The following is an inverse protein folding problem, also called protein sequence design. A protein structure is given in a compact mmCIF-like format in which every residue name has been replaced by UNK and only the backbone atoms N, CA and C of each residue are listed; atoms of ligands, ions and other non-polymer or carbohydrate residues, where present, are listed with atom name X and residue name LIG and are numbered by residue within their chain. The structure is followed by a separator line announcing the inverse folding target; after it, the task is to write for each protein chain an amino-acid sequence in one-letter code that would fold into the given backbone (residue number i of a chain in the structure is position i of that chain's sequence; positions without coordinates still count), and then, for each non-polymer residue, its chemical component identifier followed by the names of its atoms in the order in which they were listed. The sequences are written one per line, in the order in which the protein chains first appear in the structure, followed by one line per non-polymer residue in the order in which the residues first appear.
data_IF_408755056567
#
_entry.id   IF_408755056567
#
_cell.length_a   1.000
_cell.length_b   1.000
_cell.length_c   1.000
_cell.angle_alpha   90.00
_cell.angle_beta   90.00
_cell.angle_gamma   90.00
#
_symmetry.space_group_name_H-M   'P 1'
#
loop_
_entity.id
_entity.type
_entity.pdbx_description
1 polymer ?
#
# COMPACT_ATOMS: atom_id res chain seq x y z
N UNK A 1 0.93 -10.51 -12.69
CA UNK A 1 1.35 -11.21 -13.55
C UNK A 1 0.48 -12.42 -13.87
N UNK A 2 0.00 -12.28 -15.22
CA UNK A 2 -0.71 -13.18 -15.99
C UNK A 2 -0.11 -14.51 -16.19
N UNK A 3 -0.49 -15.74 -15.10
CA UNK A 3 -0.20 -17.16 -15.89
C UNK A 3 -0.27 -18.01 -16.69
N UNK A 4 -0.26 -18.25 -17.60
CA UNK A 4 -0.38 -18.44 -18.97
C UNK A 4 -0.45 -19.92 -19.00
N UNK A 5 -0.68 -20.23 -17.50
CA UNK A 5 -1.26 -21.81 -17.06
C UNK A 5 -1.90 -22.02 -15.56
N UNK A 6 -2.86 -23.04 -15.41
CA UNK A 6 -3.10 -22.70 -13.74
C UNK A 6 -1.90 -23.42 -12.89
N UNK A 7 -1.53 -23.01 -11.47
CA UNK A 7 -0.73 -23.54 -11.25
C UNK A 7 -1.51 -24.91 -10.59
N UNK A 8 0.01 -25.76 -10.28
CA UNK A 8 -0.43 -27.40 -10.13
C UNK A 8 -1.02 -27.66 -8.20
N UNK A 9 -0.24 -26.68 -8.14
CA UNK A 9 -0.83 -26.88 -6.63
C UNK A 9 -0.61 -25.97 -5.48
N UNK A 10 -0.87 -25.52 -4.78
CA UNK A 10 -0.62 -24.46 -3.74
C UNK A 10 1.02 -24.23 -3.24
N UNK A 11 1.44 -25.50 -3.27
CA UNK A 11 3.31 -24.67 -3.24
C UNK A 11 3.59 -23.80 -4.36
N UNK A 12 3.32 -24.11 -5.32
CA UNK A 12 3.75 -23.15 -6.87
C UNK A 12 2.90 -21.79 -6.35
N UNK A 13 2.35 -21.66 -6.04
CA UNK A 13 0.99 -20.89 -5.96
C UNK A 13 2.08 -19.57 -5.31
N UNK A 14 2.21 -20.66 -3.77
CA UNK A 14 3.30 -19.57 -2.84
C UNK A 14 4.66 -19.03 -3.16
N UNK A 15 5.38 -20.02 -4.51
CA UNK A 15 7.00 -19.65 -5.11
C UNK A 15 6.58 -18.49 -5.60
N UNK A 16 5.03 -18.46 -6.98
CA UNK A 16 5.04 -17.55 -7.68
C UNK A 16 4.85 -16.38 -7.05
N UNK A 17 3.76 -16.13 -6.10
CA UNK A 17 3.26 -15.12 -4.88
C UNK A 17 4.45 -14.49 -4.16
N UNK A 18 5.47 -15.44 -4.01
CA UNK A 18 5.98 -14.69 -3.07
C UNK A 18 7.51 -14.37 -3.51
N UNK A 19 7.71 -14.54 -5.07
CA UNK A 19 8.94 -14.39 -5.60
C UNK A 19 9.80 -12.74 -5.88
N UNK A 20 8.34 -12.19 -6.51
CA UNK A 20 8.42 -10.74 -7.27
C UNK A 20 8.56 -10.03 -5.33
N UNK A 21 7.46 -10.29 -4.72
CA UNK A 21 7.58 -8.96 -3.25
C UNK A 21 8.55 -9.16 -2.63
N UNK A 22 8.95 -10.62 -2.41
CA UNK A 22 10.42 -10.69 -1.74
C UNK A 22 12.09 -9.92 -2.52
N UNK A 23 12.10 -10.38 -3.87
CA UNK A 23 13.19 -9.92 -4.69
C UNK A 23 13.19 -8.71 -4.45
N UNK A 24 11.75 -7.87 -4.87
CA UNK A 24 11.49 -6.38 -4.72
C UNK A 24 12.13 -5.66 -3.02
N UNK A 25 11.75 -6.41 -1.99
CA UNK A 25 11.72 -5.83 -0.69
C UNK A 25 13.64 -5.83 -0.58
N UNK A 26 14.38 -7.15 -0.84
CA UNK A 26 15.43 -7.27 -0.96
C UNK A 26 16.14 -6.35 -1.69
N UNK A 27 15.68 -5.73 -2.44
CA UNK A 27 16.39 -4.48 -2.80
C UNK A 27 16.42 -3.48 -2.64
N UNK A 28 14.60 -2.99 -2.67
CA UNK A 28 14.38 -1.84 -1.74
C UNK A 28 14.85 -1.28 -0.52
N UNK A 29 14.79 -2.48 0.18
CA UNK A 29 15.40 -2.33 2.07
C UNK A 29 16.93 -1.60 1.71
N UNK A 30 18.30 -2.23 0.98
CA UNK A 30 19.54 -1.19 1.33
C UNK A 30 19.52 -0.13 0.42
N UNK A 31 18.61 -0.19 -0.68
CA UNK A 31 18.67 1.60 -1.80
C UNK A 31 17.72 2.33 -0.48
N UNK A 32 17.08 1.80 -0.29
CA UNK A 32 16.60 3.23 0.92
C UNK A 32 17.54 3.57 1.90
N UNK A 33 17.94 2.49 2.84
CA UNK A 33 19.06 2.74 3.74
C UNK A 33 20.26 3.64 3.24
N UNK A 34 20.93 3.43 1.76
CA UNK A 34 21.75 3.98 1.02
C UNK A 34 21.32 5.51 0.81
N UNK A 35 19.99 5.38 0.73
CA UNK A 35 19.17 7.15 0.26
C UNK A 35 18.81 7.87 1.89
N UNK A 36 18.78 7.34 2.63
CA UNK A 36 18.60 7.97 3.59
C UNK A 36 19.87 8.31 4.17
N UNK A 37 20.71 7.55 4.07
CA UNK A 37 22.16 8.35 4.50
C UNK A 37 22.18 9.33 3.63
N UNK A 38 22.13 9.40 2.58
CA UNK A 38 22.38 10.55 1.41
C UNK A 38 21.36 11.52 1.69
N UNK A 39 20.13 11.44 2.59
CA UNK A 39 19.07 12.85 2.70
C UNK A 39 19.56 13.37 3.89
N UNK A 40 18.72 14.49 4.17
CA UNK A 40 18.95 15.82 4.89
C UNK A 40 17.91 15.40 6.12
N UNK A 41 17.91 16.22 7.23
CA UNK A 41 16.45 16.12 8.22
C UNK A 41 16.48 17.78 8.52
N UNK A 42 15.80 18.29 8.10
CA UNK A 42 15.49 19.81 8.14
C UNK A 42 13.89 20.04 9.14
N UNK A 43 13.97 21.33 9.47
CA UNK A 43 12.64 21.95 10.27
C UNK A 43 11.83 21.42 8.87
N UNK A 44 10.33 21.32 9.47
CA UNK A 44 9.51 21.15 8.31
C UNK A 44 8.64 23.00 8.58
N UNK A 45 8.31 23.21 6.87
CA UNK A 45 7.91 24.58 6.89
C UNK A 45 6.61 24.63 6.41
N UNK A 46 6.00 25.37 6.62
CA UNK A 46 4.29 25.25 5.76
C UNK A 46 4.85 25.87 4.20
N UNK A 47 4.32 25.40 3.13
CA UNK A 47 4.50 25.48 2.01
C UNK A 47 4.07 27.21 1.76
N UNK A 48 5.37 27.54 0.47
CA UNK A 48 4.81 28.77 0.04
C UNK A 48 3.48 28.87 -0.40
N UNK A 49 2.72 30.00 -0.55
CA UNK A 49 1.21 30.40 -1.49
C UNK A 49 1.51 30.28 -2.77
N UNK A 50 0.85 29.07 -3.04
CA UNK A 50 0.69 28.52 -4.38
C UNK A 50 1.94 27.18 -5.02
N UNK A 51 2.64 27.08 -3.92
CA UNK A 51 3.44 25.61 -4.02
C UNK A 51 2.89 24.32 -3.64
N UNK A 52 2.86 23.56 -4.44
CA UNK A 52 2.19 22.09 -4.09
C UNK A 52 3.42 20.78 -3.73
N UNK A 53 3.56 20.72 -2.41
CA UNK A 53 4.14 19.97 -1.85
C UNK A 53 3.71 18.26 -2.22
N UNK A 54 4.40 17.21 -2.26
CA UNK A 54 4.21 15.64 -2.28
C UNK A 54 4.96 15.45 -1.15
N UNK A 55 4.38 14.87 0.14
CA UNK A 55 5.08 14.07 0.87
C UNK A 55 5.06 12.55 1.06
N UNK A 56 6.10 12.12 0.85
CA UNK A 56 6.11 10.62 0.70
C UNK A 56 5.31 10.05 2.04
N UNK A 57 4.52 8.85 2.28
CA UNK A 57 3.62 8.25 3.45
C UNK A 57 4.74 7.51 4.15
N UNK A 58 4.79 7.21 5.48
CA UNK A 58 4.94 6.45 5.98
C UNK A 58 4.80 5.05 6.25
N UNK A 59 5.57 4.17 5.76
CA UNK A 59 5.14 2.31 6.87
C UNK A 59 5.71 2.30 7.94
N UNK A 60 5.71 1.20 8.91
CA UNK A 60 6.32 1.01 9.49
C UNK A 60 8.18 0.41 9.67
N UNK A 61 7.92 -0.03 8.56
CA UNK A 61 9.40 -0.35 8.66
C UNK A 61 10.48 0.45 7.83
N UNK A 62 9.77 1.91 6.97
CA UNK A 62 9.91 3.20 7.04
C UNK A 62 10.54 4.00 8.14
N UNK A 63 9.73 4.36 8.89
CA UNK A 63 9.88 4.72 9.93
C UNK A 63 10.53 4.11 10.80
N UNK A 64 11.14 2.84 10.77
CA UNK A 64 11.64 2.18 12.04
C UNK A 64 13.21 2.46 11.15
N UNK A 65 13.47 2.36 9.99
CA UNK A 65 14.48 2.75 8.86
C UNK A 65 15.11 4.31 9.59
N UNK A 66 13.89 5.31 9.10
CA UNK A 66 14.45 6.83 9.77
C UNK A 66 15.04 6.46 10.91
N UNK A 67 14.39 5.86 11.86
CA UNK A 67 15.04 5.99 13.34
C UNK A 67 16.34 5.24 13.62
N UNK A 68 16.62 3.84 12.87
CA UNK A 68 17.62 3.52 12.79
C UNK A 68 19.16 4.80 12.27
N UNK A 69 18.67 5.13 10.80
CA UNK A 69 20.01 6.35 10.21
C UNK A 69 19.85 7.43 11.16
N UNK A 70 18.61 8.24 11.43
CA UNK A 70 19.06 9.52 12.05
C UNK A 70 19.08 9.39 13.41
N UNK A 71 18.76 8.56 14.27
CA UNK A 71 18.31 8.20 15.47
C UNK A 71 16.85 8.94 16.39
N UNK A 72 15.92 9.76 15.61
CA UNK A 72 14.75 9.93 15.90
C UNK A 72 13.44 9.29 15.19
N UNK A 73 12.64 9.24 15.48
CA UNK A 73 11.42 9.52 14.72
C UNK A 73 10.75 10.66 13.91
N UNK A 74 10.79 10.47 12.53
CA UNK A 74 10.82 11.68 11.60
C UNK A 74 9.83 11.04 10.63
N UNK A 75 8.28 11.77 10.73
CA UNK A 75 8.44 13.36 10.85
C UNK A 75 7.98 13.11 12.29
N UNK A 76 8.78 14.08 13.26
CA UNK A 76 8.66 14.11 14.34
C UNK A 76 8.94 15.34 15.12
N UNK A 77 8.84 15.82 16.61
CA UNK A 77 8.61 16.91 17.10
C UNK A 77 10.16 17.27 17.79
N UNK A 78 11.41 16.45 17.54
CA UNK A 78 12.09 16.14 18.34
C UNK A 78 12.86 16.05 19.85
N UNK A 79 11.37 15.39 19.94
CA UNK A 79 11.63 15.56 21.67
C UNK A 79 12.04 14.28 22.36
N UNK A 80 11.99 14.51 23.45
CA UNK A 80 12.77 13.44 24.43
C UNK A 80 12.18 12.10 23.61
N UNK A 81 13.16 11.35 24.09
CA UNK A 81 12.68 10.09 23.59
C UNK A 81 12.07 9.31 24.38
N UNK A 82 10.95 9.47 25.18
CA UNK A 82 10.67 8.50 25.91
C UNK A 82 9.69 7.18 25.55
N UNK A 83 9.19 6.24 26.10
CA UNK A 83 8.63 5.19 25.10
C UNK A 83 7.05 5.35 24.73
N UNK A 84 6.63 6.10 25.49
CA UNK A 84 5.32 6.83 25.07
C UNK A 84 5.44 7.77 24.10
N UNK A 85 6.14 8.64 24.37
CA UNK A 85 6.45 9.77 23.22
C UNK A 85 6.81 8.85 22.08
N UNK A 86 7.83 8.35 21.61
CA UNK A 86 8.11 7.42 20.66
C UNK A 86 6.91 6.85 19.96
N UNK A 87 6.12 6.02 20.98
CA UNK A 87 4.97 5.73 20.42
C UNK A 87 3.99 6.49 20.05
N UNK A 88 3.48 7.13 20.00
CA UNK A 88 2.97 9.02 19.85
C UNK A 88 3.35 9.09 18.45
N UNK A 89 4.31 9.49 18.02
CA UNK A 89 5.18 10.08 17.21
C UNK A 89 5.08 8.60 16.48
N UNK A 90 5.38 7.70 16.07
CA UNK A 90 5.27 6.82 15.31
C UNK A 90 3.88 6.33 14.85
N UNK A 91 2.73 6.49 15.62
CA UNK A 91 1.47 6.71 15.82
C UNK A 91 0.96 7.42 14.14
N UNK A 92 1.76 8.88 14.67
CA UNK A 92 1.24 10.18 14.14
C UNK A 92 1.55 10.17 12.86
N UNK A 93 2.98 9.89 12.45
CA UNK A 93 3.47 9.87 11.27
C UNK A 93 2.89 8.34 10.52
N UNK A 94 2.99 7.78 10.97
CA UNK A 94 1.68 6.85 10.30
C UNK A 94 0.66 6.86 10.03
N UNK A 95 -0.07 7.73 10.85
CA UNK A 95 -1.06 8.01 10.06
C UNK A 95 -1.56 9.53 9.39
N UNK A 96 -0.30 10.33 9.60
CA UNK A 96 -0.29 11.50 8.69
C UNK A 96 -0.81 12.40 9.59
N UNK A 97 -1.35 12.24 10.75
CA UNK A 97 -1.35 13.16 11.88
C UNK A 97 -0.78 14.20 12.50
N UNK A 98 0.89 14.57 11.68
CA UNK A 98 1.58 15.42 12.88
C UNK A 98 1.20 16.92 11.51
N UNK A 99 1.96 17.64 12.27
CA UNK A 99 1.62 19.26 12.07
C UNK A 99 2.74 19.20 10.87
N UNK A 100 2.56 19.88 9.25
CA UNK A 100 3.42 20.21 8.60
C UNK A 100 3.98 21.43 8.59
N UNK A 101 3.71 22.36 9.92
CA UNK A 101 4.50 23.69 10.24
C UNK A 101 5.55 24.05 11.03
N UNK A 102 5.23 22.32 11.98
CA UNK A 102 6.44 22.21 12.98
C UNK A 102 7.01 21.02 12.91
N UNK A 103 8.15 20.86 13.92
CA UNK A 103 9.05 19.61 13.90
C UNK A 103 10.05 19.99 12.41
N UNK A 104 10.50 18.87 12.60
CA UNK A 104 11.57 17.93 11.98
C UNK A 104 11.08 16.95 10.81
N UNK A 105 11.39 16.66 9.19
CA UNK A 105 11.19 15.45 8.79
C UNK A 105 12.57 15.77 7.86
N UNK A 106 12.59 14.39 6.79
CA UNK A 106 13.60 13.98 6.17
C UNK A 106 13.67 14.71 4.49
N UNK A 107 14.44 15.71 4.52
CA UNK A 107 14.33 15.97 2.76
C UNK A 107 15.06 14.92 2.00
N UNK A 108 14.35 14.04 1.54
CA UNK A 108 14.83 12.47 0.94
C UNK A 108 15.37 12.98 -0.29
N UNK A 109 16.39 12.27 -0.34
CA UNK A 109 17.28 11.80 -1.70
C UNK A 109 16.60 11.44 -2.95
N UNK A 110 16.83 11.41 -4.07
CA UNK A 110 16.13 10.57 -5.33
C UNK A 110 16.30 9.17 -4.92
N UNK A 111 17.75 8.38 -4.03
CA UNK A 111 17.77 7.35 -4.13
C UNK A 111 17.00 6.77 -3.19
N UNK A 112 16.93 7.62 -1.95
CA UNK A 112 15.77 7.12 -0.74
C UNK A 112 14.31 6.85 -1.72
N UNK A 113 14.00 8.22 -2.17
CA UNK A 113 12.50 8.09 -3.22
C UNK A 113 12.20 6.56 -3.85
N UNK A 114 13.26 6.08 -4.60
CA UNK A 114 13.35 4.90 -5.45
C UNK A 114 12.97 3.88 -4.17
N UNK A 115 13.75 4.00 -3.84
CA UNK A 115 13.82 2.88 -2.28
C UNK A 115 12.32 2.90 -1.69
N UNK A 116 12.07 4.07 -1.65
CA UNK A 116 10.65 4.03 -0.55
C UNK A 116 9.56 3.63 -1.72
N UNK A 117 9.29 4.22 -3.06
CA UNK A 117 8.68 3.35 -4.26
C UNK A 117 8.68 2.33 -4.37
N UNK A 118 9.33 1.83 -4.17
CA UNK A 118 10.32 0.00 -4.08
C UNK A 118 9.20 -0.77 -3.76
N UNK A 119 9.41 -0.25 -1.82
CA UNK A 119 8.76 -0.65 -1.05
C UNK A 119 7.03 -0.28 -0.85
N UNK A 120 7.10 0.75 -1.56
CA UNK A 120 5.22 1.04 -1.77
C UNK A 120 4.84 -0.15 -2.55
N UNK A 121 5.54 0.13 -3.68
CA UNK A 121 4.73 -1.22 -4.94
C UNK A 121 4.98 -2.66 -4.39
N UNK A 122 5.64 -3.00 -3.42
CA UNK A 122 5.67 -4.31 -2.86
C UNK A 122 4.27 -4.28 -1.91
N UNK A 123 4.29 -3.31 -1.13
CA UNK A 123 3.26 -3.53 -0.25
C UNK A 123 1.82 -3.37 -1.23
N UNK A 124 1.80 -3.15 -2.36
CA UNK A 124 0.45 -3.03 -3.05
C UNK A 124 0.83 -4.09 -3.67
N UNK A 125 1.43 -4.85 -4.27
CA UNK A 125 1.46 -6.05 -4.53
C UNK A 125 1.31 -7.23 -3.62
N UNK A 126 1.61 -7.07 -2.40
CA UNK A 126 1.25 -8.17 -1.15
C UNK A 126 -0.24 -7.59 -0.60
N UNK A 127 -0.69 -6.90 -1.14
CA UNK A 127 -2.63 -6.83 -0.78
C UNK A 127 -2.76 -8.20 -0.62
N UNK A 128 -3.65 -8.81 0.29
CA UNK A 128 -3.64 -10.08 0.39
C UNK A 128 -5.35 -10.46 0.00
N UNK A 129 -5.62 -10.23 -1.46
CA UNK A 129 -6.71 -10.31 -2.30
C UNK A 129 -6.44 -10.33 -3.64
N UNK A 130 -7.37 -11.06 -4.36
CA UNK A 130 -7.54 -11.15 -5.68
C UNK A 130 -6.51 -11.98 -6.38
N UNK A 131 -6.01 -11.71 -7.53
CA UNK A 131 -4.71 -11.82 -8.28
C UNK A 131 -3.79 -11.03 -8.06
N UNK A 132 -3.48 -10.35 -7.18
CA UNK A 132 -2.23 -9.80 -6.68
C UNK A 132 -1.04 -10.81 -5.99
N UNK A 133 0.11 -10.89 -5.84
CA UNK A 133 0.96 -11.57 -5.31
C UNK A 133 0.38 -12.27 -4.07
N UNK A 134 0.26 -11.09 -2.99
CA UNK A 134 -0.27 -11.35 -1.44
C UNK A 134 -1.86 -12.27 -1.60
N UNK A 135 -2.84 -12.14 -2.40
CA UNK A 135 -3.99 -12.70 -3.03
C UNK A 135 -3.38 -14.33 -2.90
N UNK A 136 -2.17 -14.39 -3.67
CA UNK A 136 -1.67 -15.95 -4.21
C UNK A 136 -1.06 -16.64 -2.94
N UNK A 137 -0.62 -15.47 -2.00
CA UNK A 137 0.15 -16.35 -0.55
C UNK A 137 -1.06 -16.46 0.29
N UNK A 138 -1.79 -15.50 0.43
CA UNK A 138 -2.99 -15.87 1.21
C UNK A 138 -3.83 -16.94 1.10
N UNK A 139 -4.17 -17.28 -0.59
CA UNK A 139 -4.72 -18.16 -0.93
C UNK A 139 -4.14 -19.83 -0.36
N UNK A 140 -2.33 -19.95 -0.65
CA UNK A 140 -1.91 -20.78 -0.72
C UNK A 140 -2.28 -21.17 1.04
N UNK A 141 -1.88 -20.30 1.79
CA UNK A 141 -2.45 -20.52 3.54
C UNK A 141 -3.42 -21.38 3.64
N UNK A 142 -4.78 -20.37 3.48
CA UNK A 142 -6.68 -20.38 4.08
C UNK A 142 -7.17 -21.08 3.12
N UNK A 143 -6.41 -21.30 1.45
CA UNK A 143 -7.30 -22.21 0.52
C UNK A 143 -8.66 -21.34 -0.03
N UNK A 144 -9.59 -21.74 -0.45
CA UNK A 144 -10.84 -21.17 -0.87
C UNK A 144 -11.38 -20.20 0.34
N UNK A 145 -11.42 -20.34 1.71
CA UNK A 145 -11.47 -18.86 2.36
C UNK A 145 -10.82 -17.82 2.10
N UNK A 146 -9.53 -17.65 1.20
CA UNK A 146 -9.35 -16.46 1.00
C UNK A 146 -10.08 -15.82 -0.14
N UNK A 147 -11.00 -16.22 -0.83
CA UNK A 147 -12.02 -15.27 -1.39
C UNK A 147 -13.31 -14.42 -0.27
N UNK A 148 -13.49 -15.55 0.59
CA UNK A 148 -14.50 -14.33 1.60
C UNK A 148 -14.16 -13.37 2.09
N UNK A 149 -12.50 -13.94 2.52
CA UNK A 149 -11.56 -12.55 2.88
C UNK A 149 -11.92 -11.03 1.77
N UNK A 150 -12.10 -11.68 0.38
CA UNK A 150 -12.04 -10.38 -0.48
C UNK A 150 -12.96 -9.53 -0.16
N UNK A 151 -14.33 -9.39 0.57
CA UNK A 151 -15.27 -8.49 0.34
C UNK A 151 -14.69 -7.52 1.51
N UNK A 152 -14.24 -8.37 2.81
CA UNK A 152 -13.72 -7.74 4.09
C UNK A 152 -12.84 -6.45 3.95
N UNK A 153 -11.79 -7.15 2.75
CA UNK A 153 -10.75 -6.29 2.09
C UNK A 153 -11.17 -4.98 1.05
N UNK A 154 -12.04 -5.51 0.55
CA UNK A 154 -12.36 -4.00 0.00
C UNK A 154 -12.93 -3.18 0.92
N UNK A 155 -14.07 -3.74 1.36
CA UNK A 155 -14.72 -2.46 3.00
C UNK A 155 -13.42 -1.86 3.36
N UNK A 156 -12.45 -2.34 4.00
CA UNK A 156 -11.23 -2.11 4.54
C UNK A 156 -10.63 -0.65 3.68
N UNK A 157 -10.27 -0.86 2.46
CA UNK A 157 -9.88 -0.37 1.49
C UNK A 157 -10.74 0.97 1.42
N UNK A 158 -11.98 1.23 1.15
CA UNK A 158 -13.15 1.89 0.64
C UNK A 158 -13.54 2.88 2.19
N UNK A 159 -12.65 2.10 3.28
CA UNK A 159 -12.48 3.46 4.35
C UNK A 159 -11.48 4.18 4.54
N UNK A 160 -10.25 3.75 4.32
CA UNK A 160 -9.52 3.46 4.24
C UNK A 160 -9.01 5.05 3.09
N UNK A 161 -9.67 4.43 2.15
CA UNK A 161 -10.42 5.54 0.95
C UNK A 161 -11.11 7.04 1.10
N UNK A 162 -11.65 6.78 2.04
CA UNK A 162 -12.86 7.55 2.62
C UNK A 162 -11.91 8.43 3.81
N UNK A 163 -11.25 8.15 4.17
CA UNK A 163 -10.29 8.75 5.72
C UNK A 163 -8.96 9.22 5.60
N UNK A 164 -7.80 8.24 4.80
CA UNK A 164 -6.70 9.01 4.70
C UNK A 164 -6.55 9.26 3.51
N UNK A 165 -6.27 8.36 2.23
CA UNK A 165 -6.22 8.79 1.10
C UNK A 165 -7.02 8.03 -0.24
N UNK A 166 -7.47 8.97 -1.20
CA UNK A 166 -8.44 9.08 -1.93
C UNK A 166 -7.97 7.69 -2.87
N UNK A 167 -6.32 7.05 -3.30
CA UNK A 167 -6.41 6.40 -4.21
C UNK A 167 -6.81 4.72 -3.43
N UNK A 168 -6.72 4.57 -2.47
CA UNK A 168 -7.34 3.60 -1.74
C UNK A 168 -8.92 3.08 -2.67
N UNK A 169 -9.85 4.11 -2.69
CA UNK A 169 -10.63 4.12 -3.21
C UNK A 169 -10.71 3.89 -4.62
N UNK A 170 -9.80 4.28 -5.55
CA UNK A 170 -8.95 3.28 -7.06
C UNK A 170 -8.93 1.18 -7.06
N UNK A 171 -7.87 1.93 -5.60
CA UNK A 171 -7.56 0.17 -5.63
C UNK A 171 -8.61 -0.86 -5.19
N UNK A 172 -9.43 -0.38 -4.38
CA UNK A 172 -11.01 -0.92 -3.79
C UNK A 172 -11.65 -1.26 -5.26
N UNK A 173 -11.64 -0.23 -6.06
CA UNK A 173 -12.65 -0.39 -7.77
C UNK A 173 -11.47 -1.69 -8.44
N UNK A 174 -10.67 -1.28 -8.41
CA UNK A 174 -9.43 -2.46 -9.41
C UNK A 174 -9.80 -4.22 -8.62
N UNK A 175 -9.60 -4.03 -7.71
CA UNK A 175 -9.76 -5.03 -6.94
C UNK A 175 -11.28 -5.77 -7.24
N UNK A 176 -12.37 -4.89 -6.70
CA UNK A 176 -13.56 -5.02 -7.25
C UNK A 176 -14.15 -5.80 -8.61
N UNK A 177 -13.55 -4.95 -10.06
CA UNK A 177 -13.56 -5.66 -11.18
C UNK A 177 -12.91 -6.59 -11.30
N UNK A 178 -11.41 -6.53 -10.81
CA UNK A 178 -10.43 -7.91 -11.91
C UNK A 178 -9.75 -8.46 -10.29
N UNK A 179 -10.66 -8.71 -9.48
CA UNK A 179 -9.51 -9.36 -8.44
C UNK A 179 -10.75 -10.44 -7.26
N UNK A 180 -12.12 -10.71 -8.26
CA UNK A 180 -12.74 -11.93 -8.26
C UNK A 180 -12.28 -12.76 -8.60
N UNK A 181 -11.55 -12.81 -9.99
CA UNK A 181 -11.23 -14.09 -10.50
C UNK A 181 -9.83 -15.22 -9.43
N UNK A 182 -10.32 -15.44 -8.64
CA UNK A 182 -9.12 -16.53 -8.48
C UNK A 182 -9.26 -17.89 -9.17
N UNK A 183 -7.50 -17.89 -9.83
CA UNK A 183 -7.32 -19.23 -10.47
C UNK A 183 -7.22 -20.65 -9.73
N UNK A 184 -7.88 -21.42 -9.84
CA UNK A 184 -7.80 -22.00 -8.70
C UNK A 184 -7.01 -23.03 -9.10
N UNK A 185 -5.99 -23.90 -8.17
CA UNK A 185 -4.98 -24.75 -8.60
C UNK A 185 -5.77 -25.89 -8.97
N UNK A 186 -4.89 -26.79 -9.71
CA UNK A 186 -5.27 -28.16 -9.94
C UNK A 186 -5.67 -28.98 -8.89
N UNK A 187 -4.96 -28.57 -8.02
CA UNK A 187 -4.50 -29.44 -7.11
C UNK A 187 -4.73 -28.62 -5.65
N UNK A 188 -5.97 -28.54 -4.91
CA UNK A 188 -6.32 -27.91 -3.64
C UNK A 188 -5.94 -28.42 -2.74
N UNK A 189 -5.86 -30.16 -2.61
CA UNK A 189 -5.75 -30.81 -1.55
C UNK A 189 -4.08 -30.54 -0.81
N UNK A 190 -3.20 -30.62 -1.75
CA UNK A 190 -1.61 -30.81 -1.05
C UNK A 190 -1.41 -29.60 -0.18
N UNK A 191 -1.53 -29.70 1.12
CA UNK A 191 -1.01 -28.97 2.43
C UNK A 191 0.58 -28.59 2.24
N UNK A 192 0.45 -27.00 2.67
CA UNK A 192 1.63 -26.44 2.82
C UNK A 192 2.64 -27.09 3.83
N UNK A 193 3.81 -27.61 4.03
CA UNK A 193 4.58 -27.67 4.46
C UNK A 193 5.50 -26.60 5.82
N UNK A 194 5.91 -27.08 6.94
CA UNK A 194 6.14 -25.74 7.55
C UNK A 194 7.32 -24.98 7.09
N UNK A 195 8.22 -25.19 6.57
CA UNK A 195 9.12 -24.31 6.05
C UNK A 195 8.32 -23.19 4.72
N UNK A 196 7.49 -23.61 4.38
CA UNK A 196 6.58 -23.14 3.27
C UNK A 196 5.95 -22.08 3.78
N UNK A 197 4.91 -22.31 5.19
CA UNK A 197 4.11 -22.05 6.16
C UNK A 197 5.20 -20.84 6.71
N UNK A 198 6.43 -20.55 6.74
CA UNK A 198 7.19 -19.93 7.48
C UNK A 198 7.50 -18.55 6.20
N UNK A 199 7.90 -19.21 5.07
CA UNK A 199 7.62 -18.16 3.72
C UNK A 199 6.73 -17.52 3.38
N UNK A 200 5.65 -17.65 3.69
CA UNK A 200 4.53 -17.05 3.55
C UNK A 200 4.28 -16.60 4.49
N UNK A 201 4.14 -16.40 6.28
CA UNK A 201 4.05 -15.78 7.43
C UNK A 201 4.96 -14.50 7.13
N UNK A 202 6.19 -14.83 6.32
CA UNK A 202 7.41 -13.63 6.30
C UNK A 202 6.98 -12.85 5.51
N UNK A 203 6.05 -13.06 4.19
CA UNK A 203 5.46 -12.55 3.11
C UNK A 203 4.94 -11.49 3.54
N UNK A 204 3.58 -12.03 4.23
CA UNK A 204 2.20 -11.56 4.99
C UNK A 204 2.69 -10.68 6.49
N UNK A 205 3.82 -10.96 7.33
CA UNK A 205 4.87 -9.88 8.04
C UNK A 205 5.56 -8.56 6.75
N UNK A 206 5.91 -9.17 6.10
CA UNK A 206 6.65 -7.98 4.93
C UNK A 206 5.46 -6.99 4.73
N UNK A 207 4.49 -7.38 4.47
CA UNK A 207 3.01 -6.56 3.59
C UNK A 207 2.76 -5.51 4.91
N UNK A 208 2.42 -6.18 6.32
CA UNK A 208 2.26 -5.53 7.52
C UNK A 208 3.00 -4.30 7.95
N UNK A 209 4.31 -4.18 7.25
CA UNK A 209 5.51 -3.82 8.24
C UNK A 209 5.55 -2.70 6.61
N UNK A 210 5.29 -2.90 5.42
CA UNK A 210 6.05 -2.12 4.29
C UNK A 210 4.61 -1.55 4.40
N UNK A 211 2.81 -1.49 4.45
CA UNK A 211 1.79 -1.38 4.21
C UNK A 211 1.67 -0.02 4.96
N UNK A 212 1.51 1.25 4.02
CA UNK A 212 1.00 2.68 4.84
C UNK A 212 -0.02 2.56 4.67
N UNK A 213 -1.00 3.56 5.62
CA UNK A 213 -2.89 3.67 5.39
C UNK A 213 -2.68 4.86 4.71
N UNK A 214 -1.11 5.87 4.70
CA UNK A 214 -1.81 7.19 3.80
C UNK A 214 -0.22 6.97 2.89
N UNK A 215 -0.33 6.47 1.85
CA UNK A 215 0.67 6.49 0.56
C UNK A 215 1.32 7.77 0.28
N UNK A 216 1.00 8.61 0.48
CA UNK A 216 1.06 10.19 0.04
C UNK A 216 0.71 10.83 0.43
N UNK A 217 0.73 12.22 0.70
CA UNK A 217 0.07 13.62 1.14
C UNK A 217 0.81 15.15 0.42
N UNK A 218 -0.56 15.15 -0.10
CA UNK A 218 -0.06 16.19 -1.09
C UNK A 218 -0.83 17.90 -0.20
N UNK A 219 0.25 18.63 -0.06
CA UNK A 219 -0.12 19.62 0.81
C UNK A 219 0.10 20.91 -0.32
N UNK A 220 -1.04 21.82 -0.15
CA UNK A 220 -0.77 23.22 -0.92
C UNK A 220 -0.25 23.86 -0.20
N UNK A 221 0.80 25.11 -0.22
CA UNK A 221 0.32 26.77 0.39
C UNK A 221 -0.82 27.52 -0.06
N UNK A 222 -1.25 28.06 0.95
CA UNK A 222 -2.38 29.14 0.49
C UNK A 222 -2.36 29.55 -0.50
N UNK A 223 -3.26 28.84 -1.40
CA UNK A 223 -4.31 29.38 -2.63
C UNK A 223 -5.26 30.21 -2.03
N UNK A 224 -5.41 31.72 -2.25
CA UNK A 224 -6.34 32.12 -2.66
C UNK A 224 -7.82 31.48 -3.20
N UNK A 225 -8.23 30.87 -2.32
CA UNK A 225 -10.04 30.32 -2.19
C UNK A 225 -10.56 29.58 -3.38
N UNK A 226 -9.43 28.79 -3.74
CA UNK A 226 -9.70 27.53 -4.38
C UNK A 226 -9.77 26.21 -3.91
N UNK A 227 -10.35 26.00 -2.82
CA UNK A 227 -10.90 24.79 -1.93
C UNK A 227 -9.87 23.41 -2.89
N UNK A 228 -8.86 23.25 -2.20
CA UNK A 228 -8.69 21.87 -3.35
C UNK A 228 -8.75 20.74 -3.17
N UNK A 229 -9.93 20.62 -1.94
CA UNK A 229 -10.44 19.62 -1.59
C UNK A 229 -11.95 19.52 -2.78
N UNK A 230 -12.56 20.30 -3.02
CA UNK A 230 -13.14 20.31 -4.26
C UNK A 230 -12.65 19.74 -5.68
N UNK A 231 -11.83 20.29 -6.12
CA UNK A 231 -11.09 19.88 -7.33
C UNK A 231 -10.59 18.14 -7.62
N UNK A 232 -10.12 17.73 -6.51
CA UNK A 232 -10.05 16.30 -6.91
C UNK A 232 -11.38 15.35 -6.42
N UNK A 233 -11.65 15.96 -5.19
CA UNK A 233 -12.85 14.97 -5.14
C UNK A 233 -14.38 15.31 -6.41
N UNK A 234 -14.33 16.61 -7.25
CA UNK A 234 -15.50 16.21 -7.97
C UNK A 234 -14.84 15.39 -9.40
N UNK A 235 -13.50 14.88 -9.72
CA UNK A 235 -13.38 14.03 -10.78
C UNK A 235 -13.21 12.75 -10.30
N UNK A 236 -12.74 12.36 -9.04
CA UNK A 236 -12.61 10.67 -8.40
C UNK A 236 -14.57 10.06 -7.94
N UNK A 237 -14.72 10.71 -7.69
CA UNK A 237 -16.23 10.56 -7.28
C UNK A 237 -17.19 9.96 -8.54
N UNK A 238 -17.26 10.98 -9.92
CA UNK A 238 -17.95 10.90 -10.83
C UNK A 238 -17.33 9.58 -11.44
N UNK A 239 -16.28 9.98 -11.69
CA UNK A 239 -15.07 8.67 -12.58
C UNK A 239 -15.87 7.07 -11.71
N UNK A 240 -16.10 7.24 -10.73
CA UNK A 240 -15.93 5.76 -9.72
C UNK A 240 -17.57 5.84 -10.18
N UNK A 241 -18.42 6.43 -10.30
CA UNK A 241 -20.16 6.13 -10.28
C UNK A 241 -20.10 5.78 -12.03
N UNK A 242 -19.43 6.45 -13.04
CA UNK A 242 -19.29 6.46 -14.53
C UNK A 242 -18.76 4.42 -14.91
N UNK A 243 -17.58 4.67 -14.40
CA UNK A 243 -16.84 3.27 -14.35
C UNK A 243 -17.78 1.98 -13.91
N UNK A 244 -18.60 2.02 -12.64
CA UNK A 244 -19.85 1.20 -12.14
C UNK A 244 -20.71 0.72 -12.69
N UNK A 245 -21.56 2.34 -13.42
CA UNK A 245 -22.32 1.92 -14.20
C UNK A 245 -22.33 1.65 -15.68
N UNK A 246 -21.12 1.88 -16.18
CA UNK A 246 -20.12 0.72 -17.68
C UNK A 246 -20.32 -0.63 -17.46
N UNK A 247 -19.69 -1.00 -15.94
CA UNK A 247 -19.43 -2.22 -15.68
C UNK A 247 -20.96 -2.72 -15.84
N UNK A 248 -22.09 -2.33 -15.10
CA UNK A 248 -22.82 -3.20 -14.90
C UNK A 248 -24.13 -3.24 -16.10
N UNK A 249 -23.39 -1.98 -16.89
CA UNK A 249 -23.94 -2.07 -18.48
C UNK A 249 -23.64 -3.54 -19.12
N UNK A 250 -22.38 -3.31 -19.08
CA UNK A 250 -21.38 -4.67 -19.92
C UNK A 250 -21.79 -5.71 -19.27
N UNK A 251 -21.87 -6.18 -17.85
CA UNK A 251 -22.39 -7.48 -17.45
C UNK A 251 -23.90 -7.86 -17.76
N UNK A 252 -24.74 -7.08 -17.58
CA UNK A 252 -26.20 -6.99 -17.88
C UNK A 252 -26.24 -7.36 -19.84
N UNK A 253 -25.69 -6.81 -20.48
CA UNK A 253 -24.89 -7.14 -22.02
C UNK A 253 -24.49 -8.73 -22.09
N UNK A 254 -23.75 -9.31 -21.59
CA UNK A 254 -23.00 -10.11 -21.34
C UNK A 254 -23.66 -11.32 -21.01
N UNK A 255 -24.42 -11.19 -20.20
CA UNK A 255 -25.64 -11.67 -19.75
C UNK A 255 -26.60 -12.10 -20.85
N UNK A 256 -26.91 -11.16 -21.38
CA UNK A 256 -28.11 -11.48 -22.53
C UNK A 256 -27.47 -11.50 -23.96
N UNK A 257 -26.12 -11.99 -23.86
CA UNK A 257 -26.16 -12.48 -25.21
C UNK A 257 -25.24 -14.36 -24.87
N UNK A 258 -25.68 -14.44 -23.71
CA UNK A 258 -25.04 -15.99 -23.64
C UNK A 258 -23.72 -16.53 -23.69
N UNK A 259 -22.54 -14.96 -23.62
CA UNK A 259 -20.96 -15.49 -23.64
C UNK A 259 -20.81 -15.74 -21.76
N UNK A 260 -20.85 -17.14 -21.46
CA UNK A 260 -20.66 -17.28 -20.35
C UNK A 260 -20.04 -18.86 -20.35
#
# INVERSE_FOLDING_TARGET
IVMKGKSLNRRQMLTVGAAGPLAGFVLAVPILILGLSLSTVEPMAAPQAGAIVFLEGNSLLYLLLKLAVFGQVLPGSGAVLTVQGVLAELGSALLGTYPIDSGFDVFISPVALAGWAGLLVTALNLLPVGQLDGGHVLYSLVGQRARILTWPIIGILVVLGLVFWQGWLLWAMLIFFFGQSHPDPLDDVTRLDLPRKLVAGTVLLIFVLTFSPLPMRVVAGDLPALDASQSVDCLVFPGLLAGLALWLGLRKWVARRGIG
#
